data_IF_063847387537
#
_entry.id   IF_063847387537
#
_cell.length_a   1.000
_cell.length_b   1.000
_cell.length_c   1.000
_cell.angle_alpha   90.00
_cell.angle_beta   90.00
_cell.angle_gamma   90.00
#
_symmetry.space_group_name_H-M   'P 1'
#
loop_
_entity.id
_entity.type
_entity.pdbx_description
1 polymer ?
#
# COMPACT_ATOMS: atom_id res chain seq x y z
N UNK A 1 -46.13 16.73 30.97
CA UNK A 1 -46.90 16.61 31.63
C UNK A 1 -46.75 15.47 32.84
N UNK A 2 -47.23 15.67 34.23
CA UNK A 2 -47.47 14.65 35.04
C UNK A 2 -48.78 14.31 35.28
N UNK A 3 -49.13 13.13 35.38
CA UNK A 3 -49.92 12.52 36.01
C UNK A 3 -50.16 11.68 37.15
N UNK A 4 -49.34 12.29 38.08
CA UNK A 4 -49.28 11.00 39.48
C UNK A 4 -50.00 12.09 40.74
N UNK A 5 -50.63 10.60 41.21
CA UNK A 5 -51.35 11.26 42.18
C UNK A 5 -50.48 11.37 43.70
N UNK A 6 -50.61 12.36 44.58
CA UNK A 6 -50.43 12.45 46.10
C UNK A 6 -49.38 13.24 46.49
N UNK A 7 -48.54 13.22 47.41
CA UNK A 7 -47.83 14.31 47.61
C UNK A 7 -46.56 14.23 47.84
N UNK A 8 -46.21 13.00 46.90
CA UNK A 8 -44.21 12.99 46.39
C UNK A 8 -44.28 13.69 45.50
N UNK A 9 -42.84 14.53 45.98
CA UNK A 9 -41.95 15.22 44.58
C UNK A 9 -41.91 14.25 43.64
N UNK A 10 -42.18 15.48 42.07
CA UNK A 10 -41.81 15.10 40.90
C UNK A 10 -40.83 16.00 40.33
N UNK A 11 -40.47 15.18 39.39
CA UNK A 11 -39.13 16.00 38.46
C UNK A 11 -39.98 15.84 37.03
N UNK A 12 -39.83 17.44 35.92
CA UNK A 12 -40.08 16.91 34.69
C UNK A 12 -38.42 17.77 34.05
N UNK A 13 -37.98 16.61 32.82
CA UNK A 13 -36.84 17.13 32.30
C UNK A 13 -37.43 16.83 30.90
N UNK A 14 -37.21 18.30 29.99
CA UNK A 14 -36.89 18.54 28.62
C UNK A 14 -36.02 19.21 28.57
N UNK A 15 -35.78 18.64 26.91
CA UNK A 15 -34.35 19.16 25.92
C UNK A 15 -35.36 20.38 25.33
N UNK A 16 -35.12 21.45 25.55
CA UNK A 16 -35.77 23.03 24.91
C UNK A 16 -35.08 23.43 24.12
N UNK A 17 -35.30 24.69 23.37
CA UNK A 17 -34.56 25.51 22.15
C UNK A 17 -34.53 26.46 22.99
N UNK A 18 -33.69 27.35 22.70
CA UNK A 18 -33.69 28.64 23.09
C UNK A 18 -35.05 29.72 22.94
N UNK A 19 -35.28 29.97 24.20
CA UNK A 19 -36.59 30.65 24.53
C UNK A 19 -37.04 31.11 25.37
N UNK A 20 -37.93 31.86 25.82
CA UNK A 20 -38.84 31.94 26.95
C UNK A 20 -39.98 30.88 27.48
N UNK A 21 -39.94 30.39 28.59
CA UNK A 21 -40.67 28.81 28.52
C UNK A 21 -41.30 29.45 30.57
N UNK A 22 -42.57 28.91 29.97
CA UNK A 22 -43.50 28.99 31.57
C UNK A 22 -44.14 27.94 32.29
N UNK A 23 -43.57 27.42 33.62
CA UNK A 23 -44.15 26.57 34.31
C UNK A 23 -45.62 26.96 34.64
N UNK A 24 -47.01 26.07 34.56
CA UNK A 24 -47.97 26.15 35.14
C UNK A 24 -48.33 25.26 35.93
N UNK A 25 -48.41 25.05 36.95
CA UNK A 25 -49.33 24.42 38.19
C UNK A 25 -50.36 24.78 37.99
N UNK A 26 -51.49 23.62 37.99
CA UNK A 26 -52.78 22.90 37.90
C UNK A 26 -53.59 23.03 39.18
N UNK A 27 -54.62 23.07 39.79
CA UNK A 27 -54.84 22.45 40.80
C UNK A 27 -55.70 20.99 40.43
N UNK A 28 -55.82 20.42 40.96
CA UNK A 28 -56.83 19.63 41.23
C UNK A 28 -57.98 19.74 41.93
N UNK A 29 -57.77 19.99 43.27
CA UNK A 29 -58.72 20.35 44.39
C UNK A 29 -58.08 20.97 45.23
N UNK A 30 -59.22 21.71 46.00
CA UNK A 30 -58.51 22.15 47.59
C UNK A 30 -57.81 23.62 47.40
N UNK A 31 -56.83 23.84 48.85
CA UNK A 31 -55.63 24.92 49.31
C UNK A 31 -54.50 24.01 48.78
N UNK A 32 -53.46 24.31 47.69
CA UNK A 32 -52.10 23.25 47.42
C UNK A 32 -51.16 24.77 47.77
N UNK A 33 -50.17 24.16 49.05
CA UNK A 33 -48.65 24.63 49.19
C UNK A 33 -47.88 23.68 47.98
N UNK A 34 -46.80 24.64 46.82
CA UNK A 34 -45.89 23.95 46.92
C UNK A 34 -45.04 24.04 46.77
N UNK A 35 -43.59 23.78 46.69
CA UNK A 35 -42.54 24.32 46.27
C UNK A 35 -42.00 23.71 45.23
N UNK A 36 -41.75 25.04 44.37
CA UNK A 36 -40.91 24.51 42.43
C UNK A 36 -39.46 25.06 42.53
N UNK A 37 -39.19 24.19 42.38
CA UNK A 37 -37.44 24.43 42.09
C UNK A 37 -37.08 24.41 40.53
N UNK A 38 -37.01 25.27 39.81
CA UNK A 38 -36.48 25.26 38.17
C UNK A 38 -35.12 25.70 37.92
N UNK A 39 -34.48 24.41 37.78
CA UNK A 39 -33.02 25.06 37.02
C UNK A 39 -33.35 24.31 35.54
N UNK A 40 -31.94 25.21 34.90
CA UNK A 40 -31.61 24.86 33.41
C UNK A 40 -30.18 24.67 33.04
N UNK A 41 -29.64 23.66 32.61
CA UNK A 41 -28.39 23.82 31.78
C UNK A 41 -28.37 23.80 30.72
N UNK A 42 -27.64 25.17 30.24
CA UNK A 42 -27.26 25.01 28.77
C UNK A 42 -26.47 24.13 28.42
N UNK A 43 -27.60 22.90 27.68
CA UNK A 43 -26.47 22.51 26.79
C UNK A 43 -25.81 22.79 25.59
N UNK A 44 -24.38 23.06 25.44
CA UNK A 44 -23.86 23.41 24.53
C UNK A 44 -23.48 22.53 23.30
N UNK A 45 -23.71 22.87 22.00
CA UNK A 45 -23.95 22.12 21.03
C UNK A 45 -22.60 20.77 21.07
N UNK A 46 -22.49 19.60 20.69
CA UNK A 46 -20.93 19.22 20.63
C UNK A 46 -20.64 20.40 19.09
N UNK A 47 -19.32 20.09 19.19
CA UNK A 47 -18.67 20.79 18.25
C UNK A 47 -19.02 19.68 16.63
N UNK A 48 -19.91 20.35 15.97
CA UNK A 48 -19.75 19.67 14.69
C UNK A 48 -18.40 19.58 14.02
N UNK A 49 -17.99 17.95 13.73
CA UNK A 49 -16.65 17.37 13.49
C UNK A 49 -16.51 18.30 12.28
N UNK A 50 -15.39 19.32 12.25
CA UNK A 50 -14.61 19.87 10.96
C UNK A 50 -14.49 19.28 10.47
N UNK A 51 -14.53 18.42 9.43
CA UNK A 51 -14.12 17.27 8.10
C UNK A 51 -12.47 17.92 8.12
N UNK A 52 -12.01 17.45 8.59
CA UNK A 52 -10.44 16.83 8.62
C UNK A 52 -9.98 17.00 7.02
N UNK A 53 -9.44 17.40 6.59
CA UNK A 53 -9.01 17.37 4.96
C UNK A 53 -8.39 15.91 4.84
N UNK A 54 -9.39 15.50 4.06
CA UNK A 54 -8.76 14.22 4.17
C UNK A 54 -7.97 14.06 2.73
N UNK A 55 -6.72 13.90 3.06
CA UNK A 55 -5.58 13.25 1.84
C UNK A 55 -5.92 11.94 1.16
N UNK A 56 -5.23 11.85 0.01
CA UNK A 56 -5.25 10.81 -0.62
C UNK A 56 -5.13 9.27 0.02
N UNK A 57 -4.26 9.74 0.84
CA UNK A 57 -3.73 8.10 1.75
C UNK A 57 -5.02 7.96 2.41
N UNK A 58 -5.80 8.96 3.07
CA UNK A 58 -6.67 8.42 4.36
C UNK A 58 -7.73 8.10 3.38
N UNK A 59 -8.12 8.86 2.12
CA UNK A 59 -9.43 8.27 1.45
C UNK A 59 -9.23 7.07 0.57
N UNK A 60 -7.87 6.14 0.68
CA UNK A 60 -7.65 5.49 -0.51
C UNK A 60 -7.16 4.49 0.02
N UNK A 61 -6.30 4.54 1.25
CA UNK A 61 -6.09 3.33 2.00
C UNK A 61 -6.78 3.05 3.12
N UNK A 62 -6.60 1.53 4.28
CA UNK A 62 -7.12 1.07 5.20
C UNK A 62 -5.98 1.17 6.44
N UNK A 63 -5.31 0.14 5.96
CA UNK A 63 -3.80 -0.05 6.58
C UNK A 63 -3.25 1.45 7.55
N UNK A 64 -3.39 1.65 8.36
CA UNK A 64 -2.84 2.86 9.49
C UNK A 64 -1.55 3.23 8.96
N UNK A 65 -0.48 1.63 9.23
CA UNK A 65 0.76 1.80 9.12
C UNK A 65 1.56 2.01 7.85
N UNK A 66 0.78 1.12 6.71
CA UNK A 66 1.07 1.73 5.38
C UNK A 66 0.28 3.16 4.77
N UNK A 67 -0.62 3.44 5.07
CA UNK A 67 -0.62 4.97 5.46
C UNK A 67 -0.15 6.05 5.90
N UNK A 68 0.84 5.21 6.75
CA UNK A 68 1.48 6.36 7.37
C UNK A 68 3.27 6.40 6.82
N UNK A 69 3.76 4.79 6.53
CA UNK A 69 4.45 5.11 5.83
C UNK A 69 4.42 5.36 4.06
N UNK A 70 3.90 4.95 3.49
CA UNK A 70 3.53 5.37 2.09
C UNK A 70 3.65 7.23 2.37
N UNK A 71 2.67 7.77 2.53
CA UNK A 71 2.95 9.06 2.75
C UNK A 71 3.99 9.67 3.30
N UNK A 72 5.19 9.23 4.48
CA UNK A 72 6.55 9.43 4.71
C UNK A 72 7.30 9.66 3.46
N UNK A 73 7.15 8.23 2.67
CA UNK A 73 8.01 7.81 1.42
C UNK A 73 8.03 8.47 0.11
N UNK A 74 6.73 8.89 -0.19
CA UNK A 74 6.14 9.59 -1.25
C UNK A 74 6.03 11.24 -1.24
N UNK A 75 6.86 11.48 0.07
CA UNK A 75 7.15 13.00 0.00
C UNK A 75 7.46 13.50 -1.26
N UNK A 76 8.23 13.10 -2.08
CA UNK A 76 8.90 13.44 -3.37
C UNK A 76 8.51 13.10 -4.62
N UNK A 77 6.68 12.72 -4.68
CA UNK A 77 5.50 11.94 -5.10
C UNK A 77 6.14 11.20 -6.07
N UNK A 78 7.22 10.60 -5.47
CA UNK A 78 7.93 9.09 -6.03
C UNK A 78 7.43 7.72 -5.13
N UNK A 79 7.15 6.87 -5.29
CA UNK A 79 7.52 5.23 -4.87
C UNK A 79 8.61 4.47 -5.58
N UNK A 80 10.12 5.06 -5.04
CA UNK A 80 10.81 3.96 -5.99
C UNK A 80 11.11 2.62 -5.41
N UNK A 81 11.83 1.79 -5.95
CA UNK A 81 11.75 0.37 -5.71
C UNK A 81 12.24 -0.01 -4.04
N UNK A 82 12.88 0.94 -3.65
CA UNK A 82 13.18 0.96 -1.99
C UNK A 82 12.26 1.17 -1.43
N UNK A 83 11.26 1.84 -1.63
CA UNK A 83 9.91 2.64 -1.33
C UNK A 83 8.77 1.30 -1.11
N UNK A 84 8.96 0.60 -2.26
CA UNK A 84 7.70 -0.33 -2.44
C UNK A 84 8.05 -1.69 -1.51
N UNK A 85 9.95 -1.72 -1.69
CA UNK A 85 10.02 -2.70 -0.67
C UNK A 85 9.66 -2.41 0.25
N UNK A 86 10.11 -1.33 1.08
CA UNK A 86 9.41 -0.84 2.85
C UNK A 86 7.99 -1.13 2.78
N UNK A 87 7.53 -0.33 1.96
CA UNK A 87 5.75 -0.49 2.04
C UNK A 87 5.29 -2.29 2.21
N UNK A 88 5.92 -2.87 1.02
CA UNK A 88 5.76 -4.76 0.98
C UNK A 88 6.13 -5.22 2.54
N UNK A 89 7.07 -4.41 3.14
CA UNK A 89 7.84 -5.62 3.91
C UNK A 89 6.96 -5.02 5.65
N UNK A 90 6.46 -3.73 5.64
CA UNK A 90 5.35 -2.74 6.37
C UNK A 90 4.48 -3.63 6.91
N UNK A 91 3.71 -4.39 5.40
CA UNK A 91 2.34 -4.96 5.41
C UNK A 91 2.52 -6.27 6.09
N UNK A 92 3.85 -6.70 6.43
CA UNK A 92 3.75 -8.23 7.66
C UNK A 92 4.01 -7.55 9.14
N UNK A 93 2.94 -6.73 9.28
CA UNK A 93 2.85 -6.61 10.61
C UNK A 93 1.93 -7.23 10.82
N UNK A 94 2.30 -8.16 12.38
CA UNK A 94 1.38 -9.34 12.78
C UNK A 94 1.21 -10.76 12.38
N UNK A 95 2.45 -10.38 11.47
CA UNK A 95 3.02 -11.97 10.87
C UNK A 95 2.41 -12.63 9.86
N UNK A 96 1.46 -12.37 9.53
CA UNK A 96 0.56 -12.63 8.01
C UNK A 96 -0.23 -11.15 7.57
N UNK A 97 -0.09 -11.18 5.99
CA UNK A 97 -0.71 -10.16 5.20
C UNK A 97 -2.14 -10.60 5.49
N UNK A 98 -3.07 -8.86 5.77
CA UNK A 98 -4.34 -9.10 6.26
C UNK A 98 -5.26 -8.79 4.93
N UNK A 99 -6.20 -8.89 4.97
CA UNK A 99 -7.59 -7.91 3.68
C UNK A 99 -6.78 -6.34 3.71
N UNK A 100 -7.09 -5.72 4.72
CA UNK A 100 -6.74 -4.24 4.99
C UNK A 100 -4.93 -4.04 3.91
N UNK A 101 -4.45 -4.53 4.33
CA UNK A 101 -2.81 -4.47 4.09
C UNK A 101 -2.97 -5.00 2.52
N UNK A 102 -3.73 -5.84 1.92
CA UNK A 102 -3.19 -6.88 0.88
C UNK A 102 -4.14 -5.09 -0.63
N UNK A 103 -5.22 -4.99 0.61
CA UNK A 103 -6.30 -3.73 -0.32
C UNK A 103 -4.83 -2.84 -0.65
N UNK A 104 -4.57 -2.38 0.48
CA UNK A 104 -3.67 -0.84 0.14
C UNK A 104 -2.83 -1.25 -0.66
N UNK A 105 -1.99 -2.66 -0.82
CA UNK A 105 -0.81 -2.87 -1.75
C UNK A 105 -1.38 -2.80 -3.14
N UNK A 106 -2.39 -3.08 -2.97
CA UNK A 106 -3.13 -3.03 -4.42
C UNK A 106 -3.55 -1.94 -5.39
N UNK A 107 -3.82 -0.98 -4.10
CA UNK A 107 -4.45 0.48 -4.61
C UNK A 107 -3.27 0.99 -4.99
N UNK A 108 -1.98 1.14 -4.23
CA UNK A 108 -0.80 1.61 -4.00
C UNK A 108 -0.32 1.59 -5.70
N UNK A 109 -0.09 0.02 -6.51
CA UNK A 109 -0.17 -0.39 -7.74
C UNK A 109 -0.75 0.49 -8.75
N UNK A 110 -2.23 0.10 -8.47
CA UNK A 110 -2.93 0.56 -9.57
C UNK A 110 -2.93 2.11 -9.49
N UNK A 111 -2.38 2.61 -8.81
CA UNK A 111 -2.57 4.41 -8.84
C UNK A 111 -0.68 4.32 -8.54
N UNK A 112 0.03 3.41 -9.72
CA UNK A 112 1.40 4.23 -9.66
C UNK A 112 1.46 5.20 -10.55
N UNK A 113 0.82 5.85 -11.30
CA UNK A 113 1.12 7.26 -12.12
C UNK A 113 1.10 8.36 -10.84
N UNK A 114 0.20 7.84 -9.92
CA UNK A 114 0.26 8.95 -9.12
C UNK A 114 2.07 9.57 -8.14
N UNK A 115 2.56 7.94 -8.14
CA UNK A 115 3.77 8.16 -7.67
C UNK A 115 5.04 8.07 -9.00
N UNK A 116 4.77 8.66 -9.74
CA UNK A 116 5.73 8.40 -10.81
C UNK A 116 6.44 7.55 -10.81
N UNK A 117 6.21 5.77 -10.59
CA UNK A 117 7.05 4.96 -10.18
C UNK A 117 7.46 4.55 -11.33
N UNK A 118 8.70 4.24 -11.16
CA UNK A 118 9.61 3.54 -13.29
C UNK A 118 8.65 2.32 -13.32
N UNK A 119 8.66 1.77 -14.50
CA UNK A 119 7.79 0.90 -14.85
C UNK A 119 8.37 -0.24 -14.41
N UNK A 120 9.48 -0.47 -14.04
CA UNK A 120 10.02 -1.88 -13.80
C UNK A 120 9.29 -1.71 -12.15
N UNK A 121 9.37 -0.83 -11.65
CA UNK A 121 9.02 -0.74 -9.92
C UNK A 121 7.61 -1.08 -9.86
N UNK A 122 6.91 -0.83 -11.27
CA UNK A 122 5.15 -0.72 -11.13
C UNK A 122 4.92 -2.39 -11.68
N UNK A 123 5.77 -2.76 -12.64
CA UNK A 123 5.25 -4.46 -13.37
C UNK A 123 6.40 -5.42 -12.36
N UNK A 124 6.89 -5.05 -11.66
CA UNK A 124 7.41 -5.95 -10.34
C UNK A 124 6.57 -5.77 -9.46
N UNK A 125 6.32 -4.40 -8.86
CA UNK A 125 5.22 -4.50 -7.58
C UNK A 125 3.79 -5.12 -7.71
N UNK A 126 3.59 -5.11 -8.94
CA UNK A 126 2.27 -5.80 -9.81
C UNK A 126 2.37 -7.41 -9.82
N UNK A 127 2.90 -8.22 -9.65
CA UNK A 127 3.59 -9.16 -9.79
C UNK A 127 3.42 -9.62 -8.52
N UNK A 128 4.30 -9.17 -7.15
CA UNK A 128 3.79 -8.86 -6.15
C UNK A 128 2.25 -8.92 -5.03
N UNK A 129 2.22 -7.66 -5.51
CA UNK A 129 0.74 -7.27 -5.52
C UNK A 129 -0.47 -8.08 -5.68
N UNK A 130 -0.43 -8.45 -7.11
CA UNK A 130 -1.93 -8.80 -8.00
C UNK A 130 -1.34 -10.37 -7.89
N UNK A 131 -1.38 -11.08 -8.82
CA UNK A 131 -0.86 -12.44 -9.21
C UNK A 131 -0.04 -12.41 -10.47
N UNK A 132 1.01 -13.03 -10.60
CA UNK A 132 1.78 -13.60 -11.54
C UNK A 132 1.73 -15.23 -11.84
N UNK A 133 1.34 -15.93 -12.85
CA UNK A 133 1.76 -17.28 -12.93
C UNK A 133 2.96 -18.02 -12.70
N UNK A 134 4.14 -16.91 -12.95
CA UNK A 134 5.67 -17.24 -12.26
C UNK A 134 5.71 -17.85 -10.94
N UNK A 135 4.55 -16.75 -10.14
CA UNK A 135 4.38 -16.85 -8.68
C UNK A 135 4.11 -18.65 -8.16
N UNK A 136 2.89 -18.90 -9.04
CA UNK A 136 1.98 -20.75 -8.73
C UNK A 136 3.00 -21.40 -9.36
N UNK A 137 4.35 -21.16 -10.34
CA UNK A 137 5.36 -21.99 -10.55
C UNK A 137 6.38 -21.66 -9.75
N UNK A 138 6.83 -21.30 -8.75
CA UNK A 138 7.93 -20.81 -7.42
C UNK A 138 7.29 -21.66 -6.21
N UNK A 139 6.38 -22.48 -6.25
CA UNK A 139 6.61 -23.57 -4.79
C UNK A 139 5.81 -22.51 -3.68
N UNK A 140 5.94 -21.04 -3.46
CA UNK A 140 5.20 -19.97 -2.40
C UNK A 140 3.92 -19.81 -3.05
N UNK A 141 3.58 -19.49 -4.90
CA UNK A 141 2.10 -18.59 -4.69
C UNK A 141 2.15 -17.32 -4.74
N UNK A 142 0.97 -16.88 -5.25
CA UNK A 142 0.47 -15.69 -5.24
C UNK A 142 0.02 -15.00 -4.33
N UNK A 143 0.55 -13.83 -3.59
CA UNK A 143 -0.09 -12.95 -2.54
C UNK A 143 -1.91 -12.77 -2.04
N UNK A 144 -1.85 -13.76 -0.85
CA UNK A 144 -3.64 -13.57 -0.76
C UNK A 144 -3.98 -12.84 0.89
N UNK A 145 -5.00 -12.48 1.14
CA UNK A 145 -5.12 -12.51 2.67
C UNK A 145 -4.94 -13.30 4.11
N UNK A 146 -4.15 -13.65 4.32
CA UNK A 146 -3.77 -14.91 5.46
C UNK A 146 -2.04 -15.07 4.89
N UNK A 147 -1.57 -14.80 3.70
CA UNK A 147 -0.22 -15.11 3.31
C UNK A 147 0.72 -14.99 4.33
N UNK A 148 1.73 -15.89 4.30
CA UNK A 148 2.60 -15.43 5.79
C UNK A 148 3.59 -14.38 5.75
N UNK A 149 4.57 -13.70 6.37
CA UNK A 149 5.49 -12.91 6.21
C UNK A 149 6.59 -13.82 5.37
N UNK A 150 7.16 -14.98 5.63
CA UNK A 150 7.93 -15.72 4.46
C UNK A 150 7.51 -15.78 3.12
N UNK A 151 6.24 -15.86 2.50
CA UNK A 151 5.36 -15.66 1.18
C UNK A 151 5.88 -14.15 0.63
N UNK A 152 6.03 -13.06 1.62
CA UNK A 152 5.85 -12.17 0.97
C UNK A 152 7.13 -11.65 0.81
N UNK A 153 8.06 -12.23 1.98
CA UNK A 153 9.61 -12.27 1.64
C UNK A 153 9.94 -13.01 0.46
N UNK A 154 9.65 -14.23 -0.04
CA UNK A 154 9.63 -14.92 -1.24
C UNK A 154 9.39 -14.16 -2.58
N UNK A 155 8.05 -13.36 -2.36
CA UNK A 155 7.73 -12.67 -3.30
C UNK A 155 8.69 -11.18 -4.04
N UNK A 156 9.15 -10.51 -2.70
CA UNK A 156 10.49 -9.32 -3.30
C UNK A 156 11.17 -10.36 -3.60
N UNK A 157 11.99 -11.20 -2.65
CA UNK A 157 12.97 -11.90 -3.32
C UNK A 157 12.90 -12.55 -4.60
N UNK A 158 11.86 -12.67 -5.15
CA UNK A 158 11.52 -13.42 -6.64
C UNK A 158 11.94 -12.08 -7.41
N UNK A 159 10.80 -10.98 -7.64
CA UNK A 159 10.94 -10.05 -8.56
C UNK A 159 11.88 -9.12 -7.84
N UNK A 160 11.84 -8.35 -6.80
CA UNK A 160 13.01 -7.34 -6.81
C UNK A 160 14.58 -7.73 -6.21
N UNK A 161 15.05 -8.68 -5.65
CA UNK A 161 16.23 -8.88 -5.21
C UNK A 161 16.76 -10.25 -6.14
N UNK A 162 15.99 -11.08 -6.62
CA UNK A 162 16.60 -12.19 -7.46
C UNK A 162 16.90 -13.55 -6.81
N UNK A 163 16.43 -13.71 -5.99
CA UNK A 163 17.01 -14.62 -4.74
C UNK A 163 16.03 -16.10 -5.00
N UNK A 164 14.95 -15.87 -5.72
CA UNK A 164 14.45 -16.86 -6.46
C UNK A 164 14.77 -17.51 -8.03
N UNK A 165 15.84 -18.47 -8.39
CA UNK A 165 16.61 -18.56 -9.43
C UNK A 165 16.05 -20.02 -10.06
N UNK A 166 16.40 -19.64 -11.28
CA UNK A 166 16.23 -20.92 -11.97
C UNK A 166 16.38 -22.28 -11.35
N UNK A 167 15.66 -23.07 -11.58
CA UNK A 167 16.05 -24.65 -11.45
C UNK A 167 17.71 -24.91 -12.52
N UNK A 168 18.62 -25.49 -11.84
CA UNK A 168 19.77 -25.70 -12.46
C UNK A 168 20.40 -26.83 -11.95
N UNK A 169 21.33 -27.69 -12.64
CA UNK A 169 21.82 -29.03 -12.13
C UNK A 169 23.20 -28.21 -12.14
N UNK A 170 23.28 -27.31 -11.95
CA UNK A 170 24.68 -25.95 -11.40
C UNK A 170 24.57 -25.11 -10.11
N UNK A 171 25.50 -24.84 -8.96
CA UNK A 171 25.13 -24.29 -8.36
C UNK A 171 25.73 -22.67 -8.85
N UNK A 172 24.79 -22.09 -8.74
CA UNK A 172 24.57 -20.25 -9.27
C UNK A 172 25.85 -19.86 -8.17
N UNK A 173 26.67 -18.92 -8.97
CA UNK A 173 27.74 -18.23 -8.36
C UNK A 173 27.62 -16.74 -8.58
N UNK A 174 28.34 -16.10 -7.54
CA UNK A 174 28.46 -14.83 -7.63
C UNK A 174 29.27 -14.42 -9.16
N UNK A 175 29.27 -13.43 -9.56
CA UNK A 175 30.37 -12.97 -10.87
C UNK A 175 30.62 -11.55 -10.07
N UNK A 176 31.84 -10.98 -9.96
CA UNK A 176 32.43 -9.70 -9.88
C UNK A 176 32.90 -9.17 -11.17
N UNK A 177 32.95 -7.92 -11.20
CA UNK A 177 33.18 -6.95 -12.66
C UNK A 177 32.32 -5.99 -12.26
N UNK A 178 33.02 -4.93 -13.22
CA UNK A 178 31.69 -3.49 -13.64
C UNK A 178 30.62 -4.71 -14.89
N UNK A 179 29.45 -4.16 -15.15
CA UNK A 179 28.50 -4.84 -15.99
C UNK A 179 29.04 -4.41 -17.08
N UNK A 180 29.53 -2.85 -17.31
CA UNK A 180 29.91 -2.70 -18.94
C UNK A 180 31.77 -2.39 -18.82
N UNK A 181 32.76 -2.81 -19.15
CA UNK A 181 33.90 -2.91 -19.22
C UNK A 181 34.92 -2.43 -20.36
N UNK A 182 34.91 -1.17 -21.03
CA UNK A 182 35.73 -0.56 -21.77
C UNK A 182 34.58 -0.26 -22.80
N UNK A 183 33.03 -0.32 -23.07
CA UNK A 183 31.54 -0.08 -23.57
C UNK A 183 31.82 -1.45 -24.02
N UNK A 184 30.65 -1.84 -25.12
CA UNK A 184 29.98 -2.74 -25.33
C UNK A 184 30.57 -3.49 -26.69
N UNK A 185 31.09 -4.66 -27.00
CA UNK A 185 31.59 -5.44 -28.34
C UNK A 185 31.18 -6.67 -28.33
N UNK A 186 31.03 -6.98 -29.76
CA UNK A 186 30.70 -8.31 -30.46
C UNK A 186 31.61 -9.24 -29.53
N UNK A 187 33.15 -8.46 -29.36
CA UNK A 187 33.53 -9.59 -28.37
C UNK A 187 33.27 -10.45 -27.29
N UNK A 188 32.26 -9.14 -26.69
CA UNK A 188 31.55 -9.29 -24.84
C UNK A 188 30.44 -10.69 -25.51
N UNK A 189 30.66 -11.02 -26.37
CA UNK A 189 29.23 -11.73 -26.81
C UNK A 189 30.20 -13.90 -27.08
N UNK A 190 30.18 -14.54 -25.83
CA UNK A 190 30.49 -15.77 -26.42
C UNK A 190 29.72 -16.74 -26.15
N UNK A 191 29.42 -18.12 -27.57
CA UNK A 191 28.74 -18.57 -27.35
C UNK A 191 29.19 -20.09 -27.26
N UNK A 192 28.18 -20.74 -25.94
CA UNK A 192 28.49 -21.67 -25.24
C UNK A 192 28.32 -23.32 -25.86
N UNK A 193 28.10 -24.15 -25.09
CA UNK A 193 27.50 -25.23 -25.86
C UNK A 193 26.00 -25.45 -25.91
N UNK A 194 25.14 -24.43 -25.51
CA UNK A 194 23.76 -24.21 -25.77
C UNK A 194 23.88 -24.23 -26.99
N UNK A 195 22.41 -24.82 -27.90
CA UNK A 195 22.08 -24.39 -29.50
C UNK A 195 21.59 -22.47 -29.43
N UNK A 196 21.92 -22.13 -28.66
CA UNK A 196 21.24 -20.42 -28.76
C UNK A 196 21.93 -19.57 -29.97
N UNK A 197 22.86 -20.21 -30.69
CA UNK A 197 23.68 -19.50 -31.49
C UNK A 197 22.84 -18.12 -32.46
N UNK A 198 21.26 -18.17 -32.71
CA UNK A 198 20.84 -17.14 -33.40
C UNK A 198 20.46 -16.20 -32.15
N UNK A 199 20.56 -16.23 -30.89
CA UNK A 199 19.93 -14.93 -29.84
C UNK A 199 21.20 -14.47 -29.80
N UNK A 200 22.86 -15.69 -29.21
CA UNK A 200 23.78 -14.78 -29.13
C UNK A 200 24.35 -14.09 -30.62
N UNK A 201 23.81 -14.80 -31.44
CA UNK A 201 24.19 -13.84 -32.94
C UNK A 201 23.91 -12.43 -33.08
N UNK A 202 22.63 -12.60 -32.89
CA UNK A 202 21.54 -10.86 -32.74
C UNK A 202 21.99 -10.16 -31.69
N UNK A 203 22.33 -10.80 -30.01
CA UNK A 203 23.44 -9.51 -29.05
C UNK A 203 24.81 -8.86 -29.72
N UNK A 204 25.39 -9.97 -30.26
CA UNK A 204 26.99 -9.69 -30.99
C UNK A 204 26.69 -8.19 -32.19
N UNK A 205 25.54 -8.77 -32.73
CA UNK A 205 25.14 -7.89 -34.11
C UNK A 205 24.65 -6.57 -32.89
N UNK A 206 23.92 -6.52 -32.09
CA UNK A 206 23.49 -5.44 -31.46
C UNK A 206 24.55 -4.33 -30.69
N UNK A 207 25.65 -5.53 -30.50
CA UNK A 207 26.57 -4.87 -29.47
C UNK A 207 27.40 -3.87 -30.54
N UNK A 208 27.63 -4.64 -31.68
CA UNK A 208 28.00 -3.58 -32.65
C UNK A 208 27.71 -2.79 -33.56
N UNK A 209 26.78 -2.59 -33.53
CA UNK A 209 25.29 -1.73 -34.61
C UNK A 209 25.46 -0.42 -33.80
N UNK A 210 24.77 -1.21 -32.03
CA UNK A 210 23.65 -0.14 -31.67
C UNK A 210 24.08 -0.44 -29.95
N UNK A 211 25.17 -0.47 -29.66
CA UNK A 211 25.39 -0.77 -28.08
C UNK A 211 24.87 -0.02 -26.93
N UNK A 212 24.14 1.28 -27.42
CA UNK A 212 23.43 1.91 -26.06
C UNK A 212 21.98 0.80 -25.96
N UNK A 213 21.33 0.23 -27.06
CA UNK A 213 20.29 -0.39 -27.02
C UNK A 213 20.62 -1.45 -25.82
N UNK A 214 21.79 -2.10 -25.71
CA UNK A 214 21.63 -3.16 -24.85
C UNK A 214 22.13 -2.47 -23.48
N UNK A 215 23.08 -1.73 -23.53
CA UNK A 215 22.70 -0.98 -22.15
C UNK A 215 21.79 -0.35 -21.74
N UNK A 216 20.99 0.23 -22.22
CA UNK A 216 19.51 1.22 -21.77
C UNK A 216 18.63 -0.07 -21.15
N UNK A 217 18.70 -1.62 -21.30
CA UNK A 217 18.31 -2.63 -21.00
C UNK A 217 18.07 -2.91 -19.34
N UNK A 218 19.38 -2.35 -18.91
CA UNK A 218 20.16 -2.46 -17.48
C UNK A 218 19.91 -1.10 -16.83
N UNK A 219 19.33 -1.59 -15.12
CA UNK A 219 19.46 -0.55 -14.54
C UNK A 219 20.10 -1.55 -12.74
N UNK A 220 20.62 -0.58 -12.96
CA UNK A 220 22.07 -1.03 -11.49
C UNK A 220 21.24 0.08 -10.45
N UNK A 221 20.79 -1.09 -9.28
CA UNK A 221 19.54 -1.00 -8.38
C UNK A 221 20.28 -0.60 -7.16
N UNK A 222 22.04 -1.04 -7.48
CA UNK A 222 22.63 0.13 -5.98
C UNK A 222 22.69 -1.35 -5.11
N UNK A 223 22.57 -1.98 -5.27
CA UNK A 223 22.27 -3.70 -4.05
C UNK A 223 22.70 -4.76 -4.42
N UNK A 224 23.81 -4.81 -5.88
CA UNK A 224 24.43 -5.58 -6.69
C UNK A 224 23.22 -6.69 -7.14
N UNK A 225 22.18 -6.08 -7.16
CA UNK A 225 21.44 -6.47 -8.55
C UNK A 225 20.77 -5.75 -9.89
N UNK A 226 20.77 -5.97 -10.66
CA UNK A 226 20.30 -5.69 -11.97
C UNK A 226 19.09 -5.65 -12.56
N UNK A 227 18.00 -4.82 -12.74
CA UNK A 227 17.07 -4.70 -13.71
C UNK A 227 17.24 -4.71 -15.22
N UNK A 228 16.71 -5.98 -15.65
CA UNK A 228 16.93 -6.35 -17.11
C UNK A 228 15.85 -5.81 -17.76
N UNK A 229 15.77 -4.87 -18.79
CA UNK A 229 14.42 -5.10 -19.76
C UNK A 229 14.39 -5.64 -20.37
N UNK A 230 13.39 -6.40 -21.13
CA UNK A 230 13.22 -7.02 -22.42
C UNK A 230 12.42 -6.67 -23.38
N UNK A 231 11.91 -5.99 -24.12
CA UNK A 231 10.98 -5.73 -25.55
C UNK A 231 10.15 -7.26 -25.85
N UNK A 232 9.31 -7.28 -25.81
CA UNK A 232 7.88 -7.84 -26.57
C UNK A 232 7.06 -7.31 -27.35
N UNK A 233 7.35 -8.07 -28.59
CA UNK A 233 6.76 -6.82 -29.93
C UNK A 233 6.81 -5.49 -30.02
N UNK A 234 8.32 -5.02 -29.50
CA UNK A 234 8.40 -3.84 -29.67
C UNK A 234 7.98 -2.51 -28.76
N UNK A 235 7.52 -2.81 -27.27
CA UNK A 235 7.26 -2.54 -26.53
C UNK A 235 7.82 -3.04 -25.15
#
# INVERSE_FOLDING_TARGET
SSSIYGTTSESITSQLSAGTYYARVNRYSGDTTYGLSLNATEVTPTPTPTPTPTDWYTQNLVDAQIITLTRSLATDGNLSRNDMISIFRDAKDGGVIDASELTDLRTLVSNSTRFTMADSVKVLSNKIANSDVANTRSGFGNLFAGSSDTQMENLIGKWFLGTDRPDADYAYQYVSGSLFQNGLSANDVYQGAVGDCYYVATLASIAQEKPDYIQNMFTDNGDNTFTVRFYRNGV
#
